data_IF_886833610698
#
_entry.id   IF_886833610698
#
_cell.length_a   1.000
_cell.length_b   1.000
_cell.length_c   1.000
_cell.angle_alpha   90.00
_cell.angle_beta   90.00
_cell.angle_gamma   90.00
#
_symmetry.space_group_name_H-M   'P 1'
#
loop_
_entity.id
_entity.type
_entity.pdbx_description
1 polymer ?
#
# COMPACT_ATOMS: atom_id res chain seq x y z
N UNK A 1 30.94 28.69 -21.31
CA UNK A 1 29.70 28.53 -21.71
C UNK A 1 28.89 27.43 -21.45
N UNK A 2 29.43 26.00 -22.27
CA UNK A 2 28.94 25.00 -21.83
C UNK A 2 28.27 24.16 -20.39
N UNK A 3 29.45 24.47 -19.54
CA UNK A 3 29.81 24.03 -18.52
C UNK A 3 28.85 24.99 -17.37
N UNK A 4 28.55 26.27 -17.76
CA UNK A 4 27.89 26.97 -17.38
C UNK A 4 25.99 26.56 -17.48
N UNK A 5 25.51 26.14 -18.71
CA UNK A 5 24.48 25.84 -19.25
C UNK A 5 24.05 24.20 -18.66
N UNK A 6 24.79 23.68 -18.66
CA UNK A 6 24.96 22.53 -17.85
C UNK A 6 23.92 22.15 -16.89
N UNK A 7 25.02 23.18 -16.00
CA UNK A 7 24.42 23.48 -14.42
C UNK A 7 23.47 24.05 -14.08
N UNK A 8 22.31 24.53 -15.05
CA UNK A 8 21.49 25.51 -14.73
C UNK A 8 22.16 26.52 -14.41
N UNK A 9 23.56 27.69 -14.25
CA UNK A 9 23.57 28.42 -14.48
C UNK A 9 24.36 28.83 -13.04
N UNK A 10 24.87 27.58 -12.32
CA UNK A 10 25.45 27.37 -11.33
C UNK A 10 24.65 26.43 -10.20
N UNK A 11 23.63 25.92 -10.27
CA UNK A 11 22.90 25.19 -9.28
C UNK A 11 23.47 23.89 -9.53
N UNK A 12 23.92 23.60 -10.49
CA UNK A 12 24.61 21.69 -10.21
C UNK A 12 26.06 22.05 -9.62
N UNK A 13 26.93 23.33 -9.50
CA UNK A 13 27.90 23.80 -8.37
C UNK A 13 27.87 23.60 -6.70
N UNK A 14 26.20 23.36 -6.60
CA UNK A 14 26.18 23.61 -5.07
C UNK A 14 26.81 22.51 -4.48
N UNK A 15 27.29 22.77 -3.12
CA UNK A 15 28.16 21.86 -2.73
C UNK A 15 27.31 20.37 -1.64
N UNK A 16 25.66 20.98 -1.68
CA UNK A 16 25.03 19.80 -1.26
C UNK A 16 23.74 19.70 -2.22
N UNK A 17 23.74 18.39 -3.06
CA UNK A 17 22.27 17.68 -3.07
C UNK A 17 22.11 18.68 -5.12
N UNK A 18 22.85 19.22 -5.58
CA UNK A 18 23.14 19.33 -7.16
C UNK A 18 21.94 19.04 -7.91
N UNK A 19 21.33 18.27 -7.76
CA UNK A 19 20.05 17.71 -8.73
C UNK A 19 18.62 17.97 -8.28
N UNK A 20 18.91 18.53 -6.49
CA UNK A 20 17.88 18.96 -5.80
C UNK A 20 17.97 20.58 -6.78
N UNK A 21 18.78 21.26 -6.13
CA UNK A 21 18.50 22.63 -7.07
C UNK A 21 18.42 22.55 -8.47
N UNK A 22 19.08 21.61 -9.26
CA UNK A 22 18.45 21.72 -10.61
C UNK A 22 16.99 21.67 -11.14
N UNK A 23 16.12 20.50 -9.76
CA UNK A 23 15.26 20.35 -10.27
C UNK A 23 14.04 21.90 -9.79
N UNK A 24 14.51 22.14 -8.71
CA UNK A 24 13.85 23.50 -8.11
C UNK A 24 13.44 24.27 -8.81
N UNK A 25 13.89 25.08 -9.97
CA UNK A 25 13.79 26.35 -10.87
C UNK A 25 12.66 25.74 -11.37
N UNK A 26 12.07 24.59 -11.71
CA UNK A 26 10.93 24.42 -12.92
C UNK A 26 10.05 24.53 -11.53
N UNK A 27 10.00 23.83 -10.49
CA UNK A 27 8.99 23.71 -9.54
C UNK A 27 8.70 25.04 -9.15
N UNK A 28 9.68 26.44 -9.22
CA UNK A 28 9.48 27.47 -9.13
C UNK A 28 8.66 28.47 -10.09
N UNK A 29 9.13 28.21 -11.26
CA UNK A 29 8.38 28.72 -12.57
C UNK A 29 6.67 28.46 -12.45
N UNK A 30 6.84 27.03 -12.54
CA UNK A 30 5.05 26.66 -12.41
C UNK A 30 4.51 27.16 -10.95
N UNK A 31 4.56 27.45 -10.19
CA UNK A 31 3.85 27.91 -9.29
C UNK A 31 4.17 29.88 -8.95
N UNK A 32 4.80 30.25 -9.56
CA UNK A 32 4.75 31.76 -9.61
C UNK A 32 4.24 31.87 -10.99
N UNK A 33 4.03 31.34 -12.30
CA UNK A 33 2.66 31.51 -13.33
C UNK A 33 1.93 30.98 -12.61
N UNK A 34 1.30 29.97 -12.12
CA UNK A 34 -0.09 30.12 -11.71
C UNK A 34 -0.30 31.07 -10.42
N UNK A 35 0.37 31.72 -9.75
CA UNK A 35 0.61 32.72 -8.58
C UNK A 35 -0.24 33.97 -9.79
N UNK A 36 0.51 34.60 -10.41
CA UNK A 36 0.40 35.47 -11.69
C UNK A 36 -1.15 35.63 -12.64
N UNK A 37 -1.76 34.09 -12.34
CA UNK A 37 -3.21 34.11 -13.20
C UNK A 37 -2.82 33.67 -14.49
N UNK A 38 -1.66 32.63 -15.02
CA UNK A 38 -1.24 33.08 -16.25
C UNK A 38 -2.42 31.09 -17.00
N UNK A 39 -2.65 31.43 -17.77
CA UNK A 39 -3.56 29.87 -18.07
C UNK A 39 -2.66 28.86 -18.56
N UNK A 40 -3.12 27.61 -17.79
CA UNK A 40 -2.35 26.30 -18.05
C UNK A 40 -2.01 26.27 -19.50
N UNK A 41 -2.59 26.44 -20.13
CA UNK A 41 -1.94 26.17 -21.88
C UNK A 41 -1.05 26.93 -22.13
N UNK A 42 -0.69 28.20 -21.66
CA UNK A 42 0.30 28.75 -21.56
C UNK A 42 1.78 28.71 -20.76
N UNK A 43 1.15 27.78 -19.43
CA UNK A 43 2.27 27.18 -18.43
C UNK A 43 2.68 25.85 -19.23
N UNK A 44 1.37 25.17 -20.00
CA UNK A 44 2.06 24.31 -21.02
C UNK A 44 3.28 23.98 -22.07
N UNK A 45 3.12 25.18 -22.90
CA UNK A 45 4.08 25.90 -23.68
C UNK A 45 5.64 26.00 -22.80
N UNK A 46 5.32 26.44 -21.28
CA UNK A 46 6.45 26.90 -20.83
C UNK A 46 7.25 25.48 -20.49
N UNK A 47 6.55 25.00 -19.83
CA UNK A 47 6.77 23.53 -19.51
C UNK A 47 7.64 22.69 -20.73
N UNK A 48 6.86 22.52 -21.56
CA UNK A 48 7.74 21.91 -22.93
C UNK A 48 8.28 23.14 -23.29
N UNK A 49 8.64 23.94 -23.64
CA UNK A 49 9.81 24.64 -24.07
C UNK A 49 11.27 24.07 -22.78
N UNK A 50 10.74 24.46 -21.25
CA UNK A 50 12.36 23.94 -20.67
C UNK A 50 12.16 22.26 -20.55
N UNK A 51 11.38 21.36 -21.37
CA UNK A 51 11.77 20.26 -21.65
C UNK A 51 12.47 20.08 -22.78
N UNK A 52 12.51 20.70 -23.75
CA UNK A 52 13.37 20.57 -25.07
C UNK A 52 14.29 21.66 -24.96
N UNK A 53 15.05 22.90 -24.32
CA UNK A 53 15.40 22.90 -23.54
C UNK A 53 16.83 22.66 -23.01
N UNK A 54 16.50 21.96 -21.68
CA UNK A 54 17.32 20.87 -21.17
C UNK A 54 18.11 19.75 -21.86
N UNK A 55 16.80 19.33 -22.67
CA UNK A 55 17.33 18.13 -23.25
C UNK A 55 18.57 18.58 -23.87
N UNK A 56 18.07 19.47 -24.98
CA UNK A 56 19.18 20.06 -25.73
C UNK A 56 20.21 20.49 -25.64
N UNK A 57 20.17 20.95 -24.22
CA UNK A 57 21.54 21.33 -23.52
C UNK A 57 22.15 19.91 -23.24
N UNK A 58 21.83 19.03 -22.17
CA UNK A 58 22.21 17.74 -22.22
C UNK A 58 22.76 17.00 -23.24
N UNK A 59 21.98 16.78 -24.43
CA UNK A 59 22.52 15.75 -25.42
C UNK A 59 23.54 16.62 -25.87
N UNK A 60 23.57 17.82 -26.13
CA UNK A 60 24.53 18.97 -27.06
C UNK A 60 25.87 19.14 -26.03
N UNK A 61 25.69 19.29 -24.88
CA UNK A 61 26.77 19.74 -23.97
C UNK A 61 27.20 18.94 -23.08
N UNK A 62 26.55 18.06 -22.37
CA UNK A 62 26.95 16.93 -21.29
C UNK A 62 28.29 16.02 -22.03
N UNK A 63 27.94 15.54 -23.43
CA UNK A 63 29.42 15.22 -23.58
C UNK A 63 30.98 15.73 -23.52
N UNK A 64 31.26 16.73 -23.73
CA UNK A 64 31.93 17.75 -23.38
C UNK A 64 32.35 17.98 -21.80
N UNK A 65 31.38 17.87 -20.93
CA UNK A 65 31.94 17.81 -19.21
C UNK A 65 32.10 16.08 -18.75
N UNK A 66 31.53 15.49 -19.92
CA UNK A 66 32.05 14.05 -19.41
C UNK A 66 33.82 13.50 -19.95
N UNK A 67 34.06 14.40 -21.01
CA UNK A 67 35.12 14.82 -21.85
C UNK A 67 36.24 15.03 -20.42
N UNK A 68 36.02 16.56 -20.35
CA UNK A 68 36.68 17.11 -19.00
C UNK A 68 37.01 16.65 -17.65
N UNK A 69 36.00 15.72 -17.32
CA UNK A 69 36.17 15.51 -15.88
C UNK A 69 36.09 13.96 -15.87
N UNK A 70 35.84 12.98 -16.71
CA UNK A 70 36.07 11.95 -16.72
C UNK A 70 35.22 10.35 -16.14
N UNK A 71 33.90 11.08 -15.52
CA UNK A 71 32.73 10.87 -15.45
C UNK A 71 31.94 10.16 -16.16
N UNK A 72 31.35 9.53 -16.23
CA UNK A 72 29.42 9.38 -17.02
C UNK A 72 28.76 9.81 -16.48
N UNK A 73 28.62 10.21 -15.40
CA UNK A 73 27.28 10.99 -14.99
C UNK A 73 28.23 12.00 -14.19
N UNK A 74 28.22 13.58 -14.58
CA UNK A 74 29.06 14.60 -13.82
C UNK A 74 27.72 15.39 -12.87
N UNK A 75 27.97 15.50 -11.31
CA UNK A 75 27.09 16.08 -11.04
C UNK A 75 26.82 17.31 -10.88
N UNK A 76 27.39 18.06 -11.97
CA UNK A 76 27.64 19.50 -12.07
C UNK A 76 26.91 19.61 -13.52
N UNK A 77 26.10 18.37 -13.91
CA UNK A 77 25.27 18.54 -15.12
C UNK A 77 24.26 18.46 -14.30
N UNK A 78 23.16 19.64 -14.80
CA UNK A 78 21.53 19.55 -13.95
C UNK A 78 20.66 19.99 -14.70
N UNK A 79 21.25 20.05 -15.95
CA UNK A 79 20.02 20.08 -16.88
C UNK A 79 19.12 19.23 -17.46
N UNK A 80 19.73 17.73 -17.01
CA UNK A 80 18.71 16.90 -16.98
C UNK A 80 17.52 16.66 -16.22
N UNK A 81 17.88 17.24 -14.74
CA UNK A 81 16.80 17.28 -14.00
C UNK A 81 15.92 18.44 -13.88
N UNK A 82 16.37 19.14 -14.68
CA UNK A 82 15.35 20.64 -15.19
C UNK A 82 14.31 19.89 -16.18
N UNK A 83 14.83 18.92 -17.32
CA UNK A 83 14.34 18.48 -18.17
C UNK A 83 13.10 17.50 -17.51
N UNK A 84 13.75 17.13 -16.78
CA UNK A 84 12.70 15.98 -15.79
C UNK A 84 11.73 16.22 -15.05
N UNK A 85 11.81 16.97 -14.13
CA UNK A 85 10.87 17.77 -13.74
C UNK A 85 9.45 18.50 -14.43
N UNK A 86 10.39 19.22 -15.23
CA UNK A 86 9.68 19.86 -16.64
C UNK A 86 8.38 19.07 -17.18
N UNK A 87 8.70 17.62 -17.57
CA UNK A 87 8.08 16.54 -17.29
C UNK A 87 6.55 15.68 -16.79
N UNK A 88 7.52 15.88 -15.10
CA UNK A 88 6.44 15.59 -14.52
C UNK A 88 5.25 16.60 -14.62
N UNK A 89 5.52 17.85 -14.77
CA UNK A 89 4.05 19.08 -14.83
C UNK A 89 3.84 19.22 -15.70
N UNK A 90 4.35 18.61 -16.94
CA UNK A 90 3.44 18.59 -18.06
C UNK A 90 2.51 17.41 -17.73
N UNK A 91 2.59 16.52 -17.61
CA UNK A 91 1.72 15.56 -17.34
C UNK A 91 0.25 15.99 -16.76
N UNK A 92 0.40 16.85 -15.66
CA UNK A 92 -0.86 17.57 -14.76
C UNK A 92 -1.10 18.15 -15.61
N UNK A 93 -0.70 19.46 -16.79
CA UNK A 93 -1.04 20.63 -17.51
C UNK A 93 -2.31 20.27 -18.06
N UNK A 94 -2.00 18.57 -19.27
CA UNK A 94 -2.96 18.53 -20.21
C UNK A 94 -3.26 17.75 -20.01
N UNK A 95 -3.52 17.06 -18.87
CA UNK A 95 -4.73 15.94 -18.84
C UNK A 95 -5.73 16.36 -17.22
N UNK A 96 -5.65 17.59 -17.02
CA UNK A 96 -6.32 18.37 -15.73
C UNK A 96 -7.25 19.02 -15.80
N UNK A 97 -8.54 18.90 -15.78
CA UNK A 97 -9.73 20.22 -16.35
C UNK A 97 -9.27 21.38 -15.61
N UNK A 98 -9.99 22.31 -16.61
CA UNK A 98 -9.99 23.63 -16.29
C UNK A 98 -10.27 23.97 -14.67
N UNK A 99 -10.24 24.55 -14.06
CA UNK A 99 -10.70 25.17 -12.35
C UNK A 99 -9.47 24.58 -10.65
N UNK A 100 -8.23 24.50 -11.07
CA UNK A 100 -7.29 24.45 -10.29
C UNK A 100 -7.05 26.12 -9.08
N UNK A 101 -7.20 25.58 -7.85
CA UNK A 101 -7.40 26.87 -6.85
C UNK A 101 -5.88 27.35 -6.73
N UNK A 102 -5.76 28.07 -6.41
CA UNK A 102 -4.86 29.20 -5.63
C UNK A 102 -3.74 28.29 -4.99
N UNK A 103 -4.39 27.01 -4.18
CA UNK A 103 -3.64 26.42 -3.13
C UNK A 103 -3.24 25.28 -3.49
N UNK A 104 -4.54 24.63 -4.34
CA UNK A 104 -4.22 23.32 -4.91
C UNK A 104 -2.67 23.54 -5.82
N UNK A 105 -2.36 24.29 -6.22
CA UNK A 105 -1.13 24.35 -7.33
C UNK A 105 0.05 24.35 -6.10
N UNK A 106 -0.04 25.02 -5.50
CA UNK A 106 1.33 24.97 -4.58
C UNK A 106 1.21 22.92 -4.13
N UNK A 107 0.27 22.57 -3.67
CA UNK A 107 -0.02 21.15 -3.36
C UNK A 107 0.89 20.20 -4.33
N UNK A 108 0.17 20.20 -5.32
CA UNK A 108 0.79 19.44 -6.84
C UNK A 108 1.92 20.21 -7.19
N UNK A 109 2.39 21.24 -7.10
CA UNK A 109 3.97 21.28 -6.75
C UNK A 109 5.11 20.80 -6.54
N UNK A 110 4.56 20.54 -4.87
CA UNK A 110 5.57 20.43 -3.76
C UNK A 110 5.60 18.83 -3.91
N UNK A 111 4.34 18.25 -4.50
CA UNK A 111 4.32 16.57 -4.52
C UNK A 111 4.94 16.19 -6.20
N UNK A 112 4.52 16.96 -7.12
CA UNK A 112 5.61 16.91 -8.31
C UNK A 112 6.98 16.85 -8.15
N UNK A 113 7.47 17.90 -7.46
CA UNK A 113 8.75 18.20 -6.87
C UNK A 113 8.94 16.48 -6.25
N UNK A 114 8.47 16.60 -5.15
CA UNK A 114 8.94 15.19 -4.37
C UNK A 114 8.93 13.78 -5.42
N UNK A 115 7.46 13.64 -6.48
CA UNK A 115 7.73 12.56 -7.12
C UNK A 115 9.03 12.52 -7.59
N UNK A 116 8.80 13.15 -8.76
CA UNK A 116 9.94 13.33 -9.58
C UNK A 116 11.50 13.11 -8.72
N UNK A 117 12.16 13.75 -8.07
CA UNK A 117 13.04 13.87 -6.83
C UNK A 117 13.39 12.06 -6.41
N UNK A 118 12.05 11.29 -5.74
CA UNK A 118 11.95 9.94 -5.57
C UNK A 118 12.07 8.84 -6.56
N UNK A 119 11.44 9.49 -7.66
CA UNK A 119 12.16 8.77 -9.17
C UNK A 119 13.21 8.53 -9.41
N UNK A 120 13.72 9.85 -9.94
CA UNK A 120 15.20 10.48 -9.86
C UNK A 120 16.17 9.58 -9.12
N UNK A 121 16.18 9.60 -7.78
CA UNK A 121 17.10 9.27 -6.71
C UNK A 121 16.95 7.56 -6.70
N UNK A 122 15.48 6.98 -6.73
CA UNK A 122 15.77 5.61 -6.72
C UNK A 122 16.03 4.41 -7.87
N UNK A 123 15.61 5.59 -9.43
CA UNK A 123 15.96 4.34 -10.43
C UNK A 123 15.13 3.37 -10.40
N UNK A 124 14.33 3.67 -10.54
CA UNK A 124 13.62 1.73 -10.43
C UNK A 124 13.44 1.41 -11.75
N UNK A 125 13.02 -0.18 -12.08
CA UNK A 125 13.29 -0.64 -13.69
C UNK A 125 11.99 -0.24 -14.12
N UNK A 126 12.05 0.67 -15.32
CA UNK A 126 13.60 0.35 -16.21
C UNK A 126 14.33 1.27 -16.37
N UNK A 127 14.22 2.80 -15.74
CA UNK A 127 14.71 4.02 -15.13
C UNK A 127 16.53 3.66 -15.55
N UNK A 128 16.61 2.42 -14.45
CA UNK A 128 18.22 2.38 -14.53
C UNK A 128 18.72 1.72 -15.31
N UNK A 129 18.03 1.29 -16.53
CA UNK A 129 18.72 0.67 -18.11
C UNK A 129 18.78 1.67 -18.55
N UNK A 130 18.66 2.36 -18.59
CA UNK A 130 18.73 4.05 -19.61
C UNK A 130 20.10 4.66 -19.29
N UNK A 131 20.68 4.36 -18.08
CA UNK A 131 22.00 5.03 -17.99
C UNK A 131 23.24 4.34 -18.84
N UNK A 132 22.57 3.10 -19.67
CA UNK A 132 23.72 2.53 -20.33
C UNK A 132 23.81 3.16 -21.81
N UNK A 133 22.85 4.49 -21.73
CA UNK A 133 22.69 5.21 -23.04
C UNK A 133 23.61 5.80 -23.37
N UNK A 134 24.37 6.18 -24.78
CA UNK A 134 25.88 6.50 -25.05
C UNK A 134 26.03 8.26 -24.42
N UNK A 135 26.59 8.53 -24.00
CA UNK A 135 26.83 9.85 -23.61
C UNK A 135 25.77 10.89 -23.21
N UNK A 136 25.26 11.94 -23.87
CA UNK A 136 24.60 13.00 -22.89
C UNK A 136 22.92 12.01 -23.61
N UNK A 137 22.58 11.03 -23.67
CA UNK A 137 21.45 10.13 -23.95
C UNK A 137 21.27 9.76 -22.36
N UNK A 138 22.37 9.21 -22.12
CA UNK A 138 22.73 7.88 -20.76
C UNK A 138 22.20 8.66 -19.77
N UNK A 139 22.51 10.24 -19.24
CA UNK A 139 22.56 11.35 -18.13
C UNK A 139 21.06 12.04 -17.85
N UNK A 140 20.01 11.94 -19.59
CA UNK A 140 19.44 12.49 -19.83
C UNK A 140 17.63 11.71 -20.09
N UNK A 141 18.06 10.88 -20.31
CA UNK A 141 16.90 9.64 -20.72
C UNK A 141 16.02 9.21 -19.38
N UNK A 142 17.34 8.66 -18.55
CA UNK A 142 16.71 8.39 -16.95
C UNK A 142 15.95 9.19 -16.37
N UNK A 143 16.08 10.87 -16.13
CA UNK A 143 15.50 12.03 -15.71
C UNK A 143 13.73 11.85 -16.63
N UNK A 144 14.09 12.09 -17.57
CA UNK A 144 13.23 12.26 -18.36
C UNK A 144 11.90 11.02 -18.08
N UNK A 145 12.41 9.73 -18.21
CA UNK A 145 11.30 8.64 -17.47
C UNK A 145 10.80 9.12 -15.77
N UNK A 146 11.82 9.32 -15.12
CA UNK A 146 11.58 9.57 -13.99
C UNK A 146 10.32 10.83 -13.64
N UNK A 147 10.80 11.67 -14.59
CA UNK A 147 9.51 13.02 -15.20
C UNK A 147 8.12 12.19 -15.22
N UNK A 148 8.28 11.07 -16.05
CA UNK A 148 7.20 10.74 -16.57
C UNK A 148 6.37 9.62 -15.30
N UNK A 149 7.50 9.34 -14.75
CA UNK A 149 6.92 8.31 -13.63
C UNK A 149 6.72 9.36 -12.16
N UNK A 150 6.66 10.38 -12.13
CA UNK A 150 5.96 11.42 -11.39
C UNK A 150 4.87 12.00 -12.05
N UNK A 151 4.96 12.01 -12.88
CA UNK A 151 3.90 12.75 -13.59
C UNK A 151 2.63 11.98 -13.58
N UNK A 152 2.91 10.86 -13.87
CA UNK A 152 1.54 9.55 -13.98
C UNK A 152 1.43 9.74 -12.40
N UNK A 153 1.98 9.58 -11.35
CA UNK A 153 1.59 9.10 -9.66
C UNK A 153 0.71 10.66 -9.78
N UNK A 154 1.16 12.05 -9.46
CA UNK A 154 0.69 13.19 -9.88
C UNK A 154 -0.78 13.29 -10.69
N UNK A 155 -1.34 12.66 -11.44
CA UNK A 155 -2.40 12.46 -12.08
C UNK A 155 -3.20 11.33 -11.38
N UNK A 156 -2.48 10.27 -10.56
CA UNK A 156 -3.39 9.38 -10.55
C UNK A 156 -4.23 10.43 -8.66
N UNK A 157 -2.80 11.30 -8.09
CA UNK A 157 -3.29 11.77 -6.81
C UNK A 157 -4.37 12.44 -7.23
N UNK A 158 -4.38 13.21 -8.22
CA UNK A 158 -5.63 14.33 -9.10
C UNK A 158 -7.01 13.24 -9.05
N UNK A 159 -6.31 12.18 -10.10
CA UNK A 159 -7.74 11.83 -10.26
C UNK A 159 -8.91 10.97 -9.25
N UNK A 160 -8.06 10.80 -8.35
CA UNK A 160 -8.73 10.15 -6.77
C UNK A 160 -8.99 11.03 -5.73
N UNK A 161 -8.96 12.60 -6.46
CA UNK A 161 -9.61 13.08 -5.64
C UNK A 161 -8.79 13.85 -4.25
N UNK A 162 -7.08 13.43 -4.07
CA UNK A 162 -6.50 13.73 -2.83
C UNK A 162 -5.97 14.74 -2.52
N UNK A 163 -5.77 15.85 -3.28
CA UNK A 163 -5.21 16.74 -3.87
C UNK A 163 -6.65 18.11 -3.38
N UNK A 164 -7.61 17.72 -3.69
CA UNK A 164 -8.68 18.07 -3.40
C UNK A 164 -9.27 17.74 -1.54
N UNK A 165 -9.00 16.68 -1.43
CA UNK A 165 -9.66 16.21 -0.06
C UNK A 165 -8.47 16.95 1.14
N UNK A 166 -7.26 17.33 0.80
CA UNK A 166 -6.60 17.81 1.68
C UNK A 166 -6.66 19.33 1.44
N UNK A 167 -6.61 19.74 0.40
CA UNK A 167 -7.24 21.06 -0.01
C UNK A 167 -8.16 21.89 1.11
N UNK A 168 -9.35 21.00 1.28
CA UNK A 168 -10.71 21.09 1.76
C UNK A 168 -11.47 21.93 0.89
N UNK A 169 -11.18 21.74 -0.96
CA UNK A 169 -11.67 22.15 -1.96
C UNK A 169 -11.92 21.20 -2.85
N UNK A 170 -12.98 20.46 -3.54
CA UNK A 170 -13.62 19.59 -4.26
C UNK A 170 -12.72 19.58 -5.43
N UNK A 171 -11.83 18.46 -6.00
CA UNK A 171 -11.61 18.62 -6.77
C UNK A 171 -12.33 17.37 -8.25
N UNK A 172 -12.53 17.84 -9.22
CA UNK A 172 -13.92 16.71 -9.92
C UNK A 172 -14.79 16.36 -9.99
N UNK A 173 -15.58 15.67 -10.30
CA UNK A 173 -16.91 15.36 -10.08
C UNK A 173 -17.10 14.57 -9.22
N UNK A 174 -18.08 14.87 -7.84
CA UNK A 174 -18.01 13.90 -7.02
C UNK A 174 -18.89 12.70 -6.75
N UNK A 175 -18.24 11.54 -7.70
CA UNK A 175 -18.76 10.30 -7.92
C UNK A 175 -18.81 9.53 -6.66
N UNK A 176 -19.86 9.97 -5.67
CA UNK A 176 -20.02 9.32 -4.20
C UNK A 176 -20.01 7.64 -4.19
N UNK A 177 -20.21 7.06 -5.65
CA UNK A 177 -19.98 5.74 -5.57
C UNK A 177 -18.66 5.40 -6.37
N UNK A 178 -18.52 4.07 -5.87
CA UNK A 178 -17.32 3.28 -6.17
C UNK A 178 -17.13 3.43 -7.95
N UNK A 179 -15.97 3.47 -8.33
CA UNK A 179 -15.90 3.49 -10.24
C UNK A 179 -14.42 2.16 -9.83
N UNK A 180 -14.46 1.81 -11.31
CA UNK A 180 -13.35 0.97 -11.54
C UNK A 180 -11.99 1.60 -11.17
N UNK A 181 -11.60 2.89 -10.88
CA UNK A 181 -10.17 2.97 -10.69
C UNK A 181 -10.01 3.05 -9.02
N UNK A 182 -11.05 3.75 -8.59
CA UNK A 182 -10.65 3.37 -7.35
C UNK A 182 -10.61 2.17 -6.64
N UNK A 183 -12.27 1.25 -7.14
CA UNK A 183 -11.45 -0.34 -6.84
C UNK A 183 -10.07 -0.51 -7.16
N UNK A 184 -9.74 -0.23 -7.80
CA UNK A 184 -8.52 -1.07 -8.43
C UNK A 184 -7.66 -1.12 -7.69
N UNK A 185 -7.31 0.61 -7.17
CA UNK A 185 -6.86 1.05 -6.22
C UNK A 185 -6.68 0.69 -4.78
N UNK A 186 -7.54 0.77 -4.37
CA UNK A 186 -8.38 -0.02 -3.15
C UNK A 186 -8.10 -1.56 -2.98
N UNK A 187 -8.42 -2.01 -4.22
CA UNK A 187 -7.80 -3.92 -4.41
C UNK A 187 -6.22 -3.79 -4.41
N UNK A 188 -4.96 -2.72 -4.71
CA UNK A 188 -3.89 -2.63 -4.43
C UNK A 188 -3.71 -2.76 -2.85
N UNK A 189 -3.88 -1.41 -2.39
CA UNK A 189 -3.77 -1.89 -0.98
C UNK A 189 -4.21 -2.76 -0.44
N UNK A 190 -5.22 -3.31 -0.20
CA UNK A 190 -5.62 -4.15 0.18
C UNK A 190 -5.01 -5.79 0.01
N UNK A 191 -4.27 -6.27 -1.26
CA UNK A 191 -3.29 -7.32 -1.77
C UNK A 191 -2.27 -6.61 -1.12
N UNK A 192 -1.52 -5.60 -0.90
CA UNK A 192 -0.70 -5.31 -0.51
C UNK A 192 -0.73 -5.71 0.85
N UNK A 193 -1.32 -4.99 1.97
CA UNK A 193 -1.41 -4.59 3.58
C UNK A 193 -1.93 -6.18 3.88
N UNK A 194 -3.00 -7.06 3.43
CA UNK A 194 -3.30 -8.23 4.32
C UNK A 194 -2.34 -8.91 5.09
N UNK A 195 -1.58 -9.09 4.32
CA UNK A 195 -0.55 -10.13 4.45
C UNK A 195 0.30 -9.73 5.50
N UNK A 196 0.54 -8.30 5.41
CA UNK A 196 1.72 -7.60 6.27
C UNK A 196 0.81 -7.30 7.98
N UNK A 197 1.76 -7.35 8.94
CA UNK A 197 1.04 -7.21 10.19
C UNK A 197 0.72 -5.69 10.51
N UNK A 198 0.24 -4.45 9.26
CA UNK A 198 -0.09 -3.58 9.49
C UNK A 198 -1.12 -3.12 9.05
N UNK A 199 -2.36 -3.73 9.34
CA UNK A 199 -3.98 -3.79 9.28
C UNK A 199 -4.21 -3.15 7.74
N UNK A 200 -4.75 -4.32 7.15
CA UNK A 200 -5.59 -3.62 5.72
C UNK A 200 -6.31 -3.25 6.30
N UNK A 201 -7.50 -3.53 6.91
CA UNK A 201 -8.55 -2.52 6.96
C UNK A 201 -8.68 -1.29 7.47
N UNK A 202 -7.40 -1.01 8.31
CA UNK A 202 -7.15 0.50 8.83
C UNK A 202 -7.04 1.21 7.91
N UNK A 203 -5.98 0.83 6.57
CA UNK A 203 -5.33 1.22 5.26
C UNK A 203 -7.08 1.74 4.30
N UNK A 204 -7.40 0.35 4.03
CA UNK A 204 -8.94 1.06 3.34
C UNK A 204 -9.32 1.87 3.76
N UNK A 205 -10.26 2.05 5.05
CA UNK A 205 -10.75 3.11 5.82
C UNK A 205 -10.47 4.42 6.05
N UNK A 206 -8.91 4.44 5.36
CA UNK A 206 -8.06 5.60 5.20
C UNK A 206 -8.21 6.22 4.19
N UNK A 207 -8.18 5.08 2.92
CA UNK A 207 -8.19 5.68 1.52
C UNK A 207 -9.32 5.86 1.08
N UNK A 208 -10.59 5.15 1.53
CA UNK A 208 -12.14 5.42 1.60
C UNK A 208 -12.48 6.80 2.34
N UNK A 209 -11.70 7.10 2.83
CA UNK A 209 -11.68 8.72 3.76
C UNK A 209 -11.15 9.71 2.65
N UNK A 210 -10.23 9.61 2.04
CA UNK A 210 -9.61 10.39 0.78
C UNK A 210 -10.14 10.14 0.01
N UNK A 211 -11.20 9.79 -0.60
CA UNK A 211 -11.69 9.02 -1.63
C UNK A 211 -13.43 9.72 -1.82
N UNK A 212 -13.71 10.12 -0.44
CA UNK A 212 -15.03 10.57 0.22
C UNK A 212 -16.17 9.70 0.16
N UNK A 213 -15.83 8.25 0.03
CA UNK A 213 -16.13 7.28 0.65
C UNK A 213 -16.53 7.11 1.94
N UNK A 214 -18.33 6.77 2.20
CA UNK A 214 -18.25 6.54 3.44
C UNK A 214 -18.23 4.91 3.81
N UNK A 215 -17.64 4.30 4.86
CA UNK A 215 -17.12 3.31 4.98
C UNK A 215 -17.72 2.35 5.91
N UNK A 216 -19.32 2.97 5.86
CA UNK A 216 -19.83 2.43 6.16
C UNK A 216 -21.28 1.85 5.46
N UNK A 217 -21.03 2.52 4.32
CA UNK A 217 -21.79 2.25 3.31
C UNK A 217 -22.20 0.67 3.35
N UNK A 218 -23.16 -0.01 2.58
CA UNK A 218 -23.25 -1.56 2.64
C UNK A 218 -22.80 -1.52 0.98
N UNK A 219 -22.12 -0.86 0.32
CA UNK A 219 -21.55 -0.74 -0.78
C UNK A 219 -19.80 -1.03 -0.38
N UNK A 220 -19.62 -0.42 0.48
CA UNK A 220 -18.17 0.02 0.75
C UNK A 220 -17.94 -0.92 1.55
N UNK A 221 -18.94 -1.60 2.45
CA UNK A 221 -18.99 -2.88 3.20
C UNK A 221 -18.71 -4.33 2.03
N UNK A 222 -19.42 -4.21 1.18
CA UNK A 222 -19.49 -5.30 0.46
C UNK A 222 -18.26 -5.28 -0.45
N UNK A 223 -17.98 -4.39 -0.89
CA UNK A 223 -16.19 -4.20 -1.76
C UNK A 223 -15.32 -4.31 -0.47
N UNK A 224 -14.66 -4.00 0.35
CA UNK A 224 -14.04 -4.73 1.51
C UNK A 224 -14.33 -6.41 1.73
N UNK A 225 -15.27 -6.42 2.00
CA UNK A 225 -15.50 -8.03 2.11
C UNK A 225 -14.90 -9.10 1.11
N UNK A 226 -15.42 -8.54 -0.10
CA UNK A 226 -14.78 -9.20 -1.01
C UNK A 226 -13.52 -9.03 -1.79
N UNK A 227 -13.04 -7.90 -1.73
CA UNK A 227 -10.90 -8.06 -1.31
C UNK A 227 -10.29 -8.85 -0.71
N UNK A 228 -11.30 -8.85 0.59
CA UNK A 228 -10.44 -9.89 1.54
C UNK A 228 -10.80 -11.48 1.37
N UNK A 229 -11.69 -12.00 0.19
CA UNK A 229 -12.02 -13.09 -0.10
C UNK A 229 -11.10 -12.99 -1.77
N UNK A 230 -10.66 -12.07 -2.76
CA UNK A 230 -9.84 -12.13 -3.02
C UNK A 230 -8.36 -12.38 -3.24
N UNK A 231 -8.32 -11.81 -1.66
CA UNK A 231 -6.37 -12.11 -0.83
C UNK A 231 -6.63 -13.39 -0.47
N UNK A 232 -7.94 -14.16 0.17
CA UNK A 232 -7.82 -15.92 0.21
C UNK A 232 -8.08 -16.53 -0.95
N UNK A 233 -8.65 -16.21 -1.95
CA UNK A 233 -7.85 -16.85 -3.12
C UNK A 233 -6.50 -16.80 -3.54
N UNK A 234 -5.59 -15.39 -2.81
CA UNK A 234 -3.97 -15.74 -3.14
C UNK A 234 -3.68 -16.73 -1.73
N UNK A 235 -3.97 -16.91 -0.83
CA UNK A 235 -3.86 -18.11 0.03
C UNK A 235 -4.00 -19.24 -0.55
N UNK A 236 -4.82 -19.46 -1.44
CA UNK A 236 -4.97 -20.57 -2.02
C UNK A 236 -4.32 -20.61 -3.20
N UNK A 237 -3.78 -20.36 -3.76
CA UNK A 237 -2.83 -20.33 -5.07
C UNK A 237 -1.41 -20.06 -4.70
N UNK A 238 -0.77 -19.36 -3.45
CA UNK A 238 0.69 -19.65 -2.95
C UNK A 238 0.69 -20.71 -2.14
N UNK A 239 -0.04 -21.21 -0.86
CA UNK A 239 -0.20 -22.25 -0.19
C UNK A 239 -1.16 -23.47 -0.99
N UNK A 240 -1.36 -23.88 -2.34
CA UNK A 240 -2.12 -24.63 -2.81
C UNK A 240 -1.46 -26.10 -2.15
N UNK A 241 0.05 -26.45 -2.22
CA UNK A 241 0.74 -27.74 -2.26
C UNK A 241 0.86 -28.09 -0.54
N UNK A 242 0.96 -26.78 -0.18
CA UNK A 242 0.71 -26.92 1.39
C UNK A 242 -0.57 -27.69 2.42
N UNK A 243 -1.59 -26.76 1.53
CA UNK A 243 -2.81 -27.28 1.54
C UNK A 243 -3.57 -28.51 1.40
N UNK A 244 -2.77 -28.88 0.22
CA UNK A 244 -3.00 -30.28 -0.31
C UNK A 244 -2.64 -31.44 0.57
N UNK A 245 -1.67 -30.78 1.01
CA UNK A 245 -0.40 -32.05 2.25
C UNK A 245 -1.22 -32.02 3.40
N UNK A 246 -1.59 -30.94 3.52
CA UNK A 246 -2.93 -30.81 5.14
C UNK A 246 -3.44 -31.71 4.93
N UNK A 247 -4.40 -31.39 4.19
CA UNK A 247 -5.47 -32.12 3.40
C UNK A 247 -5.34 -33.31 3.31
N UNK A 248 -4.51 -34.15 2.89
CA UNK A 248 -4.02 -35.77 2.92
C UNK A 248 -3.82 -36.15 4.12
N UNK A 249 -3.13 -35.35 4.97
CA UNK A 249 -2.80 -35.56 6.49
C UNK A 249 -4.22 -35.96 7.24
N UNK A 250 -5.20 -34.98 7.35
CA UNK A 250 -6.00 -35.05 8.17
C UNK A 250 -7.17 -35.95 7.58
N UNK A 251 -7.60 -36.61 5.65
CA UNK A 251 -8.24 -37.68 5.29
C UNK A 251 -7.54 -39.10 5.96
N UNK A 252 -5.39 -39.38 6.02
CA UNK A 252 -5.14 -40.02 6.13
C UNK A 252 -5.33 -40.65 8.07
N UNK A 253 -6.07 -39.38 8.52
CA UNK A 253 -6.15 -39.82 10.08
C UNK A 253 -6.08 -41.23 10.78
N UNK A 254 -7.53 -42.10 10.24
CA UNK A 254 -7.90 -43.48 10.53
C UNK A 254 -6.04 -44.19 10.97
N UNK A 255 -5.03 -43.73 10.20
CA UNK A 255 -3.59 -44.47 10.59
C UNK A 255 -3.07 -44.20 12.02
N UNK A 256 -3.63 -42.87 12.89
CA UNK A 256 -3.33 -42.61 14.20
C UNK A 256 -3.68 -42.81 14.80
N UNK A 257 -4.89 -43.96 15.20
CA UNK A 257 -5.41 -44.20 16.09
C UNK A 257 -6.96 -44.70 15.55
N UNK A 258 -7.50 -45.62 16.92
CA UNK A 258 -8.85 -45.92 16.10
C UNK A 258 -9.86 -44.98 17.34
N UNK A 259 -9.45 -44.28 18.04
CA UNK A 259 -10.32 -43.22 18.80
C UNK A 259 -10.26 -42.16 18.50
N UNK A 260 -11.31 -40.78 18.52
CA UNK A 260 -10.65 -39.57 17.94
C UNK A 260 -9.89 -38.43 19.17
N UNK A 261 -9.62 -39.10 20.39
CA UNK A 261 -8.53 -38.35 20.92
C UNK A 261 -7.10 -38.77 20.66
N UNK A 262 -7.14 -40.09 20.34
CA UNK A 262 -5.91 -40.42 20.11
C UNK A 262 -5.49 -40.07 18.57
N UNK A 263 -6.54 -39.95 17.95
CA UNK A 263 -6.45 -39.47 16.26
C UNK A 263 -5.89 -37.72 16.55
N UNK A 264 -6.45 -37.04 17.62
CA UNK A 264 -6.27 -35.58 17.85
C UNK A 264 -4.79 -34.89 18.06
N UNK A 265 -4.28 -36.10 19.60
CA UNK A 265 -2.88 -36.28 19.74
C UNK A 265 -1.84 -36.53 19.06
N UNK A 266 -2.14 -37.62 17.97
CA UNK A 266 -0.63 -38.01 17.51
C UNK A 266 -0.95 -37.30 16.18
N UNK A 267 -1.84 -37.52 14.96
CA UNK A 267 -2.13 -36.57 14.16
C UNK A 267 -2.10 -35.46 13.86
N UNK A 268 -0.71 -34.16 13.33
CA UNK A 268 -0.42 -32.68 13.29
C UNK A 268 -1.30 -31.90 12.63
N UNK A 269 -2.23 -32.88 11.71
CA UNK A 269 -3.08 -31.96 11.18
C UNK A 269 -4.13 -32.06 11.48
N UNK A 270 -4.81 -33.02 11.86
CA UNK A 270 -6.45 -33.37 12.78
C UNK A 270 -5.70 -31.91 14.28
N UNK A 271 -4.73 -32.09 14.86
CA UNK A 271 -4.71 -31.72 16.04
C UNK A 271 -4.59 -29.91 14.96
N UNK A 272 -4.10 -29.36 14.58
CA UNK A 272 -4.04 -27.98 14.12
C UNK A 272 -5.87 -27.94 13.49
N UNK A 273 -6.18 -28.81 12.76
CA UNK A 273 -7.24 -28.62 12.45
C UNK A 273 -8.51 -28.32 13.52
N UNK A 274 -8.39 -28.73 14.58
CA UNK A 274 -9.60 -28.97 15.85
C UNK A 274 -9.14 -27.45 16.30
N UNK A 275 -8.06 -27.44 16.83
CA UNK A 275 -7.45 -26.12 17.03
C UNK A 275 -8.09 -25.12 16.37
N UNK A 276 -7.52 -24.90 15.02
CA UNK A 276 -8.25 -23.64 14.06
C UNK A 276 -9.81 -23.52 14.29
N UNK A 277 -10.72 -24.45 14.15
CA UNK A 277 -11.84 -24.70 14.28
C UNK A 277 -12.35 -24.00 15.56
N UNK A 278 -11.66 -24.46 16.77
CA UNK A 278 -12.10 -23.47 17.76
C UNK A 278 -12.13 -21.94 17.91
N UNK A 279 -10.58 -21.82 17.43
CA UNK A 279 -10.38 -20.23 17.27
C UNK A 279 -11.30 -19.58 16.44
N UNK A 280 -11.87 -19.67 15.29
CA UNK A 280 -12.63 -19.48 14.41
C UNK A 280 -14.00 -19.43 15.66
N UNK A 281 -14.25 -20.35 15.74
CA UNK A 281 -15.36 -20.53 16.60
C UNK A 281 -15.42 -19.05 17.99
N UNK A 282 -14.73 -19.02 18.53
CA UNK A 282 -14.34 -18.13 19.43
C UNK A 282 -14.29 -16.69 18.78
N UNK A 283 -13.92 -16.46 17.54
CA UNK A 283 -14.01 -15.14 16.47
C UNK A 283 -14.94 -15.43 16.53
N UNK A 284 -16.21 -16.26 16.19
CA UNK A 284 -17.09 -15.79 15.42
C UNK A 284 -18.47 -15.37 16.82
N UNK A 285 -18.02 -15.72 17.80
CA UNK A 285 -18.91 -15.47 18.59
C UNK A 285 -18.43 -14.52 19.19
N UNK A 286 -17.50 -13.46 19.59
CA UNK A 286 -17.17 -12.43 20.09
C UNK A 286 -17.60 -11.53 18.77
N UNK A 287 -16.95 -11.62 17.35
CA UNK A 287 -17.75 -11.16 16.41
C UNK A 287 -19.03 -10.58 16.23
N UNK A 288 -19.90 -11.56 16.48
CA UNK A 288 -21.03 -11.44 16.49
C UNK A 288 -22.09 -10.58 17.60
N UNK A 289 -21.11 -11.14 19.13
CA UNK A 289 -21.65 -10.21 19.97
C UNK A 289 -21.38 -8.85 20.10
N UNK A 290 -20.05 -8.57 19.67
CA UNK A 290 -19.69 -6.68 19.14
C UNK A 290 -19.83 -6.47 17.95
N UNK A 291 -21.07 -7.16 17.12
CA UNK A 291 -20.49 -6.16 16.15
C UNK A 291 -20.80 -4.98 15.93
N UNK A 292 -22.41 -4.28 17.00
CA UNK A 292 -22.46 -3.33 16.81
C UNK A 292 -21.25 -2.61 16.73
N UNK A 293 -20.48 -2.58 18.40
CA UNK A 293 -18.92 -1.58 18.19
C UNK A 293 -18.21 -1.70 17.22
N UNK A 294 -17.98 -2.73 15.78
CA UNK A 294 -17.19 -2.89 15.19
C UNK A 294 -17.92 -2.09 14.03
N UNK A 295 -19.24 -2.17 13.83
CA UNK A 295 -19.92 -1.12 12.91
C UNK A 295 -19.70 0.03 13.50
N UNK A 296 -20.09 0.86 14.14
CA UNK A 296 -19.63 2.11 14.95
C UNK A 296 -18.16 2.65 15.08
N UNK A 297 -17.39 1.64 14.74
CA UNK A 297 -15.86 1.98 14.97
C UNK A 297 -15.74 2.11 12.86
N UNK A 298 -16.01 1.69 12.27
CA UNK A 298 -15.60 1.87 10.63
C UNK A 298 -15.22 3.36 10.18
N UNK A 299 -16.12 3.79 10.31
CA UNK A 299 -16.21 5.48 9.99
C UNK A 299 -14.90 6.16 10.39
N UNK A 300 -14.48 5.18 12.13
CA UNK A 300 -13.87 6.86 12.89
C UNK A 300 -11.98 6.38 12.50
N UNK A 301 -11.48 7.31 11.74
CA UNK A 301 -10.00 7.38 11.77
C UNK A 301 -9.70 7.35 12.99
N UNK A 302 -9.78 8.17 13.62
CA UNK A 302 -9.43 8.44 15.30
C UNK A 302 -9.28 6.94 16.19
N UNK A 303 -10.23 5.88 15.94
CA UNK A 303 -10.40 4.81 15.91
C UNK A 303 -9.13 3.65 15.12
N UNK A 304 -9.19 3.79 14.14
CA UNK A 304 -8.33 3.35 13.41
C UNK A 304 -6.80 3.85 13.57
N UNK A 305 -6.92 5.29 13.63
CA UNK A 305 -5.48 5.25 14.40
C UNK A 305 -4.85 5.16 15.68
N UNK A 306 -5.75 5.00 16.37
CA UNK A 306 -5.07 4.51 18.03
C UNK A 306 -5.09 3.11 17.84
N UNK A 307 -5.83 2.06 17.03
CA UNK A 307 -5.55 0.98 17.09
C UNK A 307 -4.34 0.28 16.23
N UNK A 308 -4.01 1.65 15.53
CA UNK A 308 -2.75 1.35 14.82
C UNK A 308 -1.60 1.07 16.16
N UNK A 309 -1.76 2.28 17.18
CA UNK A 309 -0.61 2.11 17.74
C UNK A 309 -0.65 0.91 18.64
N UNK A 310 -2.44 0.13 18.62
CA UNK A 310 -2.28 -1.08 19.43
C UNK A 310 -1.38 -2.13 18.92
N UNK A 311 -1.49 -1.89 17.30
CA UNK A 311 -0.94 -2.87 16.48
C UNK A 311 0.11 -2.84 16.69
N UNK A 312 1.22 -1.37 16.40
CA UNK A 312 2.27 -1.31 16.63
C UNK A 312 3.01 -1.88 17.88
N UNK A 313 2.56 -1.55 18.82
CA UNK A 313 2.92 -1.85 20.30
C UNK A 313 3.19 -3.17 20.36
N UNK A 314 2.04 -4.37 20.08
CA UNK A 314 2.07 -5.67 20.06
C UNK A 314 3.00 -6.02 19.58
N UNK A 315 3.47 -6.03 18.02
CA UNK A 315 4.29 -5.84 17.13
C UNK A 315 5.45 -6.02 17.32
N UNK A 316 6.02 -4.78 18.48
CA UNK A 316 7.27 -4.45 19.03
C UNK A 316 7.51 -5.18 20.56
N UNK A 317 6.40 -5.35 21.90
CA UNK A 317 6.31 -6.34 22.19
C UNK A 317 6.73 -7.65 22.03
N UNK A 318 6.02 -8.15 20.93
CA UNK A 318 6.33 -9.56 20.49
C UNK A 318 7.78 -9.71 19.43
N UNK A 319 8.77 -8.75 19.05
CA UNK A 319 9.90 -8.62 19.03
C UNK A 319 11.09 -8.49 19.42
N UNK A 320 10.59 -7.82 20.90
CA UNK A 320 11.49 -8.16 22.10
C UNK A 320 11.23 -9.64 22.73
N UNK A 321 10.54 -10.98 22.63
CA UNK A 321 10.95 -11.54 22.99
C UNK A 321 12.20 -12.64 22.17
N UNK A 322 13.01 -13.16 23.09
CA UNK A 322 13.80 -13.99 22.52
C UNK A 322 13.32 -15.48 22.33
N UNK A 323 13.44 -16.40 21.45
CA UNK A 323 13.25 -17.73 21.24
C UNK A 323 12.26 -18.48 21.79
N UNK A 324 11.02 -18.41 21.09
CA UNK A 324 9.70 -19.66 21.49
C UNK A 324 10.38 -21.03 21.25
N UNK A 325 9.63 -21.96 22.13
CA UNK A 325 9.98 -23.27 22.22
C UNK A 325 9.27 -24.14 22.09
N UNK A 326 8.18 -23.68 22.03
CA UNK A 326 7.13 -24.72 21.73
C UNK A 326 6.70 -24.64 20.59
N UNK A 327 6.52 -26.68 20.48
CA UNK A 327 6.18 -26.77 19.15
C UNK A 327 4.78 -27.41 18.75
N UNK A 328 3.81 -27.48 17.16
CA UNK A 328 2.79 -27.82 17.26
C UNK A 328 2.08 -28.30 18.55
N UNK A 329 2.63 -29.68 18.73
CA UNK A 329 1.61 -31.02 19.86
C UNK A 329 1.48 -30.19 21.19
N UNK A 330 2.66 -29.41 21.28
CA UNK A 330 2.37 -28.46 22.41
C UNK A 330 1.13 -26.95 22.52
N UNK A 331 0.83 -26.61 21.25
CA UNK A 331 0.05 -25.65 21.13
C UNK A 331 -1.62 -26.19 21.38
N UNK A 332 -2.09 -26.09 22.48
CA UNK A 332 -3.26 -26.11 23.38
C UNK A 332 -4.31 -25.72 22.67
N UNK A 333 -5.68 -26.14 23.45
CA UNK A 333 -6.64 -25.39 23.56
C UNK A 333 -6.88 -24.20 23.81
N UNK A 334 -6.07 -23.49 25.16
CA UNK A 334 -5.86 -22.04 25.78
C UNK A 334 -5.40 -21.51 24.76
N UNK A 335 -3.98 -21.85 24.11
CA UNK A 335 -3.35 -20.91 23.07
C UNK A 335 -4.17 -20.89 21.98
N UNK A 336 -5.17 -21.66 21.52
CA UNK A 336 -7.05 -21.70 20.32
C UNK A 336 -7.33 -20.67 20.87
N UNK A 337 -8.03 -20.69 21.97
CA UNK A 337 -8.92 -19.48 22.82
C UNK A 337 -8.32 -17.98 22.44
N UNK A 338 -7.11 -17.97 22.98
CA UNK A 338 -6.43 -16.49 23.10
C UNK A 338 -6.44 -15.98 21.50
N UNK A 339 -5.65 -17.21 20.78
CA UNK A 339 -5.22 -16.48 19.17
C UNK A 339 -6.56 -16.34 18.46
N UNK A 340 -7.85 -16.73 18.98
CA UNK A 340 -8.95 -16.11 18.36
C UNK A 340 -10.11 -15.34 18.96
N UNK A 341 -9.45 -15.41 20.13
CA UNK A 341 -9.81 -13.48 20.98
C UNK A 341 -9.01 -12.25 20.05
N UNK A 342 -7.65 -12.47 19.93
CA UNK A 342 -7.01 -12.10 19.09
C UNK A 342 -7.47 -11.69 18.28
N UNK A 343 -7.72 -12.71 16.96
CA UNK A 343 -8.70 -12.44 15.94
C UNK A 343 -9.75 -11.66 16.25
N UNK A 344 -10.49 -11.98 17.17
CA UNK A 344 -12.04 -11.54 17.41
C UNK A 344 -11.87 -9.85 17.63
N UNK A 345 -10.82 -9.37 18.04
CA UNK A 345 -10.17 -7.97 18.15
C UNK A 345 -9.86 -7.49 16.98
N UNK A 346 -9.23 -8.01 16.25
CA UNK A 346 -8.84 -8.08 14.69
C UNK A 346 -10.15 -7.25 13.80
N UNK A 347 -11.26 -8.16 14.15
CA UNK A 347 -12.78 -7.10 13.47
C UNK A 347 -12.54 -5.86 13.21
N UNK A 348 -11.83 -5.18 15.06
CA UNK A 348 -11.79 -3.52 15.06
C UNK A 348 -10.87 -2.85 13.68
N UNK A 349 -11.46 -1.75 13.02
CA UNK A 349 -10.32 -1.40 12.06
C UNK A 349 -9.29 -0.64 12.89
N UNK A 350 -8.11 -0.94 11.98
CA UNK A 350 -7.14 -0.92 12.18
C UNK A 350 -5.84 -1.90 13.21
N UNK A 351 -6.71 -2.59 13.54
CA UNK A 351 -5.87 -3.75 14.64
C UNK A 351 -5.78 -4.73 13.65
N UNK A 352 -4.37 -4.98 12.67
CA UNK A 352 -3.56 -5.90 12.18
C UNK A 352 -4.50 -7.52 12.61
N UNK A 353 -5.24 -8.28 11.73
CA UNK A 353 -5.44 -9.85 12.27
C UNK A 353 -4.52 -10.58 11.79
N UNK A 354 -3.64 -10.38 11.22
CA UNK A 354 -2.24 -11.36 10.74
C UNK A 354 -1.62 -11.15 12.10
N UNK A 355 -1.15 -9.99 12.49
CA UNK A 355 -0.28 -9.29 13.44
C UNK A 355 -1.21 -9.68 14.64
N UNK A 356 -1.73 -9.35 15.03
CA UNK A 356 -2.27 -9.51 16.11
C UNK A 356 -2.32 -11.37 16.70
N UNK A 357 -2.80 -12.00 15.41
CA UNK A 357 -3.00 -13.83 15.92
C UNK A 357 -1.44 -14.29 15.65
N UNK A 358 -0.53 -13.72 14.70
CA UNK A 358 0.82 -14.19 15.02
C UNK A 358 1.52 -13.96 16.43
N UNK A 359 0.96 -12.74 16.75
CA UNK A 359 1.75 -12.41 18.04
C UNK A 359 1.42 -13.31 18.82
N UNK A 360 0.02 -13.26 19.37
CA UNK A 360 -0.55 -13.51 20.37
C UNK A 360 -0.18 -15.54 20.21
N UNK A 361 0.14 -15.64 19.49
CA UNK A 361 0.29 -16.90 19.35
C UNK A 361 2.01 -17.42 19.47
N UNK A 362 2.73 -16.68 19.44
CA UNK A 362 4.28 -16.20 19.50
C UNK A 362 4.43 -15.95 21.09
N UNK A 363 3.65 -14.77 21.32
CA UNK A 363 3.29 -14.46 23.23
C UNK A 363 3.29 -15.81 23.94
N UNK A 364 2.23 -16.33 23.56
CA UNK A 364 2.26 -17.84 24.11
C UNK A 364 3.11 -18.80 24.07
N UNK A 365 4.20 -18.83 23.19
CA UNK A 365 5.23 -19.60 23.01
C UNK A 365 5.52 -20.49 21.82
N UNK A 366 4.49 -20.27 20.62
CA UNK A 366 4.46 -21.29 19.56
C UNK A 366 5.77 -20.46 18.84
N UNK A 367 6.60 -21.47 18.26
CA UNK A 367 7.70 -21.12 16.99
C UNK A 367 6.79 -20.38 15.76
N UNK A 368 7.86 -19.69 15.52
CA UNK A 368 7.12 -17.96 14.70
C UNK A 368 6.55 -19.22 13.36
N UNK A 369 7.27 -19.64 12.64
CA UNK A 369 6.44 -20.86 11.69
C UNK A 369 5.31 -20.97 11.55
N UNK A 370 4.99 -22.10 13.06
CA UNK A 370 3.67 -22.44 13.51
C UNK A 370 2.86 -21.34 13.59
N UNK A 371 2.85 -20.32 14.34
CA UNK A 371 2.43 -19.19 14.19
C UNK A 371 1.52 -18.55 13.14
N UNK A 372 2.50 -18.06 11.89
CA UNK A 372 1.76 -17.68 10.79
C UNK A 372 1.17 -18.74 9.99
N UNK A 373 1.79 -20.32 9.93
CA UNK A 373 1.29 -21.01 9.50
C UNK A 373 -0.99 -21.48 9.78
N UNK A 374 -0.61 -21.49 11.15
CA UNK A 374 -1.68 -21.24 11.98
C UNK A 374 -2.62 -20.10 11.62
N UNK A 375 -2.16 -18.83 11.72
CA UNK A 375 -2.78 -17.65 11.90
C UNK A 375 -3.77 -17.33 10.01
N UNK A 376 -2.87 -17.96 9.05
CA UNK A 376 -3.52 -18.10 7.77
C UNK A 376 -4.34 -18.93 7.53
N UNK A 377 -4.49 -20.11 8.44
CA UNK A 377 -5.38 -21.83 8.51
C UNK A 377 -6.84 -20.88 8.75
N UNK A 378 -6.52 -20.04 10.33
CA UNK A 378 -8.08 -19.89 10.57
C UNK A 378 -8.47 -18.63 9.74
N UNK A 379 -7.85 -17.63 9.14
CA UNK A 379 -8.56 -16.38 8.24
C UNK A 379 -9.32 -17.29 7.03
N UNK A 380 -8.92 -17.87 6.84
CA UNK A 380 -9.74 -18.71 5.32
C UNK A 380 -11.52 -19.07 6.07
N UNK A 381 -11.55 -19.68 6.93
CA UNK A 381 -13.18 -19.78 7.37
C UNK A 381 -13.56 -18.30 8.21
N UNK A 382 -12.46 -17.58 8.87
CA UNK A 382 -13.51 -16.09 9.40
C UNK A 382 -13.72 -15.41 8.22
N UNK A 383 -12.61 -14.82 7.72
CA UNK A 383 -13.09 -14.29 6.10
C UNK A 383 -14.12 -15.11 5.58
N UNK A 384 -14.19 -15.64 4.79
CA UNK A 384 -15.63 -16.46 4.04
C UNK A 384 -16.51 -16.47 4.55
N UNK A 385 -16.61 -17.42 6.45
CA UNK A 385 -17.68 -16.83 7.41
C UNK A 385 -18.58 -15.38 7.45
N UNK A 386 -17.63 -14.32 7.46
CA UNK A 386 -18.25 -13.20 7.36
C UNK A 386 -18.72 -12.36 5.99
N UNK A 387 -17.94 -12.83 5.23
CA UNK A 387 -18.60 -12.01 4.03
C UNK A 387 -19.82 -12.98 3.48
N UNK A 388 -19.53 -14.80 4.03
CA UNK A 388 -21.10 -15.54 3.84
C UNK A 388 -22.35 -14.72 4.57
N UNK A 389 -22.55 -14.44 6.10
CA UNK A 389 -23.08 -13.85 6.79
C UNK A 389 -23.56 -12.44 6.10
N UNK A 390 -22.72 -11.31 5.43
CA UNK A 390 -22.81 -9.91 4.99
C UNK A 390 -23.60 -10.11 3.77
N UNK A 391 -23.40 -10.92 2.77
CA UNK A 391 -23.88 -10.98 1.60
C UNK A 391 -25.54 -11.60 1.76
N UNK A 392 -26.06 -12.18 2.99
CA UNK A 392 -27.09 -12.92 3.29
C UNK A 392 -28.15 -11.68 3.94
N UNK A 393 -27.71 -10.63 4.78
CA UNK A 393 -27.76 -9.86 5.58
C UNK A 393 -28.39 -8.62 4.30
N UNK A 394 -27.43 -8.10 3.36
CA UNK A 394 -27.99 -7.35 2.63
C UNK A 394 -28.03 -8.06 0.70
N UNK A 395 -28.71 -9.41 0.66
CA UNK A 395 -29.38 -9.71 0.03
C UNK A 395 -30.07 -9.28 -1.48
N UNK A 396 -31.04 -8.57 -0.55
CA UNK A 396 -32.45 -7.68 -1.37
C UNK A 396 -31.37 -6.33 -1.82
N UNK A 397 -30.67 -5.85 -1.38
CA UNK A 397 -29.93 -4.57 -1.33
C UNK A 397 -29.09 -4.88 -3.21
N UNK A 398 -28.59 -6.15 -2.70
CA UNK A 398 -27.45 -6.71 -3.95
C UNK A 398 -28.74 -7.06 -5.18
N UNK A 399 -29.91 -7.82 -4.79
CA UNK A 399 -30.71 -8.02 -5.90
C UNK A 399 -31.25 -7.26 -6.46
N UNK A 400 -31.91 -6.13 -6.41
CA UNK A 400 -32.16 -4.89 -7.13
C UNK A 400 -31.45 -3.67 -7.49
N UNK A 401 -30.56 -4.19 -8.09
CA UNK A 401 -28.90 -4.22 -8.57
C UNK A 401 -28.40 -2.14 -8.12
N UNK A 402 -28.58 -2.33 -6.70
CA UNK A 402 -28.21 -0.84 -6.31
C UNK A 402 -26.91 -1.13 -5.87
N UNK A 403 -25.99 -2.20 -5.79
CA UNK A 403 -24.42 -2.44 -6.39
C UNK A 403 -23.84 -2.10 -7.19
N UNK A 404 -22.55 -1.58 -7.71
CA UNK A 404 -21.41 -1.63 -8.10
C UNK A 404 -20.71 -3.11 -8.30
N UNK A 405 -21.36 -3.99 -8.68
CA UNK A 405 -20.56 -5.21 -9.06
C UNK A 405 -19.25 -4.81 -10.10
N UNK A 406 -19.20 -4.27 -11.05
CA UNK A 406 -18.13 -4.43 -12.10
C UNK A 406 -16.85 -3.91 -11.22
N UNK A 407 -16.93 -2.97 -10.58
CA UNK A 407 -16.38 -2.01 -9.65
C UNK A 407 -15.71 -3.28 -8.68
N UNK A 408 -16.41 -4.13 -7.77
CA UNK A 408 -16.33 -4.93 -7.08
C UNK A 408 -15.33 -5.45 -6.81
N UNK A 409 -15.91 -6.97 -8.43
CA UNK A 409 -15.28 -7.54 -9.30
C UNK A 409 -13.75 -7.65 -9.42
N UNK A 410 -13.67 -6.18 -10.13
CA UNK A 410 -11.57 -5.91 -10.57
C UNK A 410 -11.16 -5.26 -8.54
N UNK A 411 -11.43 -4.73 -8.06
CA UNK A 411 -10.78 -4.89 -6.59
C UNK A 411 -10.16 -6.00 -6.06
N UNK A 412 -11.15 -7.41 -6.09
CA UNK A 412 -11.19 -8.21 -5.94
C UNK A 412 -10.46 -8.91 -6.85
N UNK A 413 -10.55 -9.26 -7.89
CA UNK A 413 -9.32 -9.58 -9.04
C UNK A 413 -8.20 -8.61 -8.56
N UNK A 414 -7.71 -7.79 -8.37
CA UNK A 414 -6.45 -7.08 -8.11
C UNK A 414 -5.74 -7.25 -6.74
N UNK A 415 -6.63 -7.57 -5.70
CA UNK A 415 -6.04 -7.83 -4.33
C UNK A 415 -5.77 -9.30 -4.52
N UNK A 416 -6.26 -10.11 -4.97
CA UNK A 416 -6.08 -11.40 -5.15
C UNK A 416 -4.54 -11.44 -5.92
N UNK A 417 -4.46 -11.03 -6.80
CA UNK A 417 -3.35 -10.73 -8.21
C UNK A 417 -1.74 -9.99 -7.29
N UNK A 418 -1.84 -8.94 -6.79
CA UNK A 418 -0.97 -8.46 -5.92
C UNK A 418 -1.03 -8.76 -4.43
N UNK A 419 -2.05 -9.47 -4.10
CA UNK A 419 -1.93 -10.47 -2.94
C UNK A 419 -0.82 -11.71 -3.54
N UNK A 420 -1.29 -12.59 -3.87
CA UNK A 420 -0.08 -13.43 -4.65
C UNK A 420 1.65 -13.19 -4.57
N UNK A 421 1.88 -11.91 -5.22
CA UNK A 421 3.14 -10.76 -4.99
C UNK A 421 3.46 -10.99 -4.30
N UNK A 422 2.90 -10.05 -2.94
CA UNK A 422 3.42 -9.90 -1.85
C UNK A 422 3.35 -10.76 -0.27
N UNK A 423 2.17 -11.88 -0.96
CA UNK A 423 2.32 -12.70 0.27
C UNK A 423 3.91 -13.79 -0.45
N UNK A 424 4.16 -14.05 -1.70
CA UNK A 424 5.51 -14.50 -2.16
C UNK A 424 6.61 -13.89 -1.82
N UNK A 425 6.72 -12.36 -1.57
CA UNK A 425 7.83 -11.75 -1.10
C UNK A 425 8.13 -11.83 0.30
N UNK A 426 6.49 -11.86 0.98
CA UNK A 426 6.51 -11.75 2.53
C UNK A 426 7.12 -13.13 3.02
N UNK A 427 6.91 -14.69 1.86
CA UNK A 427 7.47 -16.03 2.40
C UNK A 427 8.79 -15.65 2.37
N UNK A 428 9.45 -15.19 0.93
CA UNK A 428 10.97 -14.91 1.20
C UNK A 428 11.98 -14.27 1.78
N UNK A 429 11.23 -13.41 2.35
CA UNK A 429 11.94 -12.26 3.03
C UNK A 429 11.50 -12.18 4.69
N UNK A 430 10.56 -13.29 5.18
CA UNK A 430 9.82 -13.65 6.38
C UNK A 430 11.01 -14.19 7.57
N UNK A 431 11.43 -14.90 6.95
CA UNK A 431 12.92 -15.78 7.49
C UNK A 431 13.77 -14.88 8.48
N UNK A 432 14.06 -13.52 8.09
CA UNK A 432 14.67 -12.70 8.83
C UNK A 432 14.06 -11.25 8.83
N UNK A 433 12.68 -11.66 9.05
CA UNK A 433 12.00 -9.85 9.23
C UNK A 433 12.25 -9.52 10.78
N UNK A 434 12.33 -8.52 10.98
CA UNK A 434 12.04 -7.99 12.37
C UNK A 434 11.41 -6.97 12.55
N UNK A 435 9.74 -7.62 13.44
CA UNK A 435 8.64 -6.95 13.29
C UNK A 435 8.55 -5.79 13.90
N UNK A 436 9.56 -5.27 14.24
CA UNK A 436 9.95 -3.35 14.89
C UNK A 436 9.85 -2.64 13.56
N UNK A 437 10.11 -3.17 12.65
CA UNK A 437 10.00 -2.10 11.42
C UNK A 437 8.58 -1.56 11.05
N UNK A 438 7.70 -2.48 11.28
CA UNK A 438 6.24 -2.73 10.73
C UNK A 438 5.35 -1.62 12.15
N UNK A 439 5.94 -2.05 13.18
CA UNK A 439 5.71 -1.51 14.49
C UNK A 439 6.00 0.18 14.20
N UNK A 440 6.94 0.41 13.88
CA UNK A 440 7.14 2.00 13.72
C UNK A 440 6.62 2.35 12.09
N UNK A 441 6.13 1.78 11.33
CA UNK A 441 5.46 2.39 10.25
C UNK A 441 4.30 2.38 10.92
N UNK A 442 3.55 1.34 11.53
CA UNK A 442 2.26 1.49 12.23
C UNK A 442 2.24 3.26 12.90
N UNK A 443 3.14 2.96 14.04
CA UNK A 443 3.03 4.65 14.41
C UNK A 443 3.46 5.86 13.80
N UNK A 444 4.38 5.50 12.55
CA UNK A 444 4.46 7.11 11.97
C UNK A 444 2.97 6.92 11.12
N UNK A 445 2.31 6.07 10.64
CA UNK A 445 1.27 6.07 10.03
C UNK A 445 -0.53 6.43 10.97
N UNK A 446 -0.19 6.42 12.12
CA UNK A 446 -1.17 6.71 13.29
C UNK A 446 -0.87 7.94 13.74
N UNK A 447 0.56 8.50 13.91
CA UNK A 447 0.58 9.89 14.01
C UNK A 447 0.27 10.90 13.25
N UNK A 448 0.49 10.46 11.39
CA UNK A 448 0.36 11.70 10.43
C UNK A 448 -1.07 11.36 10.30
N UNK A 449 -2.22 10.17 10.68
CA UNK A 449 -3.62 10.53 10.59
C UNK A 449 -4.00 11.51 11.93
N UNK A 450 -3.50 11.30 12.91
CA UNK A 450 -4.22 12.28 14.35
C UNK A 450 -3.57 13.55 14.44
N UNK A 451 -2.79 13.85 13.35
CA UNK A 451 -1.77 15.18 13.13
C UNK A 451 -2.85 15.64 11.72
N UNK A 452 -2.89 15.01 10.89
CA UNK A 452 -4.17 15.22 9.97
C UNK A 452 -5.70 15.76 10.26
N UNK A 453 -6.40 14.88 11.32
CA UNK A 453 -7.38 15.21 11.84
C UNK A 453 -7.54 16.30 12.99
N UNK A 454 -6.34 17.31 13.05
CA UNK A 454 -6.04 18.63 14.10
C UNK A 454 -6.40 19.56 13.21
N UNK A 455 -6.91 19.07 12.21
CA UNK A 455 -6.97 20.44 10.82
C UNK A 455 -7.98 20.69 11.01
#
# INVERSE_FOLDING_TARGET
MKRMLTSCFGLGRLPVAPGTWGSLPTAVILAVMFHFGVSAGLTAIVMAALVIAGSVICVKFAPAIIAATGKDDPREVVADEFAGQAVTFLAVLFLMPQGISGRQIWMITIAGFLAFRVFDIAKPWPIRKLEKLPAGWGILADDLLAGVYGGIVLLLCYKIGLFGYISGFPVGSESSSLDVLHAVILGVVQGVTEFLPVSSSGHLVLFENFFNFNPETPEMLLFDLTVHVGTVAAIFVVFRKSIAAFLRNVLACGKYGKSPVEIYKKNPGVHMLVLAILATAVTAVFGLLLEKYFAAARGSLVIVASMWIVTGSLLLITDLRKKTRVGLRQFGIRAAIVVGLAQAAAIMPGISRSGATICAAILIGLHRRWAVEFSFLIAIPAILGATAIQLVKNFEEIRLGGLPVGPVLAGSAVAALVGILALKVLIRTSRNANLKYFAFYCYILAGFVLVYLLR
#
